data_IF_083472214603
#
_entry.id   IF_083472214603
#
_cell.length_a   1.000
_cell.length_b   1.000
_cell.length_c   1.000
_cell.angle_alpha   90.00
_cell.angle_beta   90.00
_cell.angle_gamma   90.00
#
_symmetry.space_group_name_H-M   'P 1'
#
loop_
_entity.id
_entity.type
_entity.pdbx_description
1 polymer ?
#
# COMPACT_ATOMS: atom_id res chain seq x y z
N UNK A 1 -15.20 -38.50 -44.25
CA UNK A 1 -16.34 -38.65 -44.94
C UNK A 1 -17.19 -38.86 -43.99
N UNK A 2 -18.29 -37.99 -44.16
CA UNK A 2 -19.58 -38.20 -43.49
C UNK A 2 -19.36 -37.90 -41.53
N UNK A 3 -19.75 -36.32 -41.24
CA UNK A 3 -21.11 -35.16 -40.81
C UNK A 3 -21.93 -36.66 -40.38
N UNK A 4 -22.40 -36.14 -39.06
CA UNK A 4 -23.17 -34.91 -39.20
C UNK A 4 -23.96 -34.46 -37.54
N UNK A 5 -23.93 -33.15 -36.63
CA UNK A 5 -24.89 -32.71 -36.08
C UNK A 5 -25.88 -32.70 -35.13
N UNK A 6 -25.96 -32.64 -34.23
CA UNK A 6 -26.90 -31.89 -33.20
C UNK A 6 -26.78 -30.87 -32.49
N UNK A 7 -27.24 -29.98 -32.45
CA UNK A 7 -27.23 -28.14 -31.96
C UNK A 7 -26.88 -28.37 -30.70
N UNK A 8 -26.01 -26.96 -30.98
CA UNK A 8 -25.77 -26.53 -28.80
C UNK A 8 -26.82 -25.66 -28.67
N UNK A 9 -27.49 -25.93 -27.46
CA UNK A 9 -28.20 -24.66 -26.41
C UNK A 9 -26.97 -23.50 -25.86
N UNK A 10 -27.90 -22.19 -26.83
CA UNK A 10 -26.97 -21.09 -26.69
C UNK A 10 -27.58 -21.05 -24.93
N UNK A 11 -26.75 -20.63 -24.01
CA UNK A 11 -26.87 -20.07 -23.05
C UNK A 11 -26.07 -18.70 -23.10
N UNK A 12 -27.34 -17.69 -23.76
CA UNK A 12 -27.46 -16.06 -24.09
C UNK A 12 -27.61 -15.64 -21.95
N UNK A 13 -26.18 -16.18 -21.64
CA UNK A 13 -26.18 -14.92 -20.39
C UNK A 13 -25.80 -13.97 -20.68
N UNK A 14 -26.63 -12.90 -20.96
CA UNK A 14 -26.48 -11.51 -21.03
C UNK A 14 -25.93 -10.76 -19.58
N UNK A 15 -24.63 -11.14 -20.09
CA UNK A 15 -23.66 -10.21 -19.11
C UNK A 15 -23.89 -8.65 -19.25
N UNK A 16 -25.06 -8.49 -18.27
CA UNK A 16 -25.30 -6.98 -18.68
C UNK A 16 -23.86 -6.26 -17.94
N UNK A 17 -23.81 -4.97 -18.75
CA UNK A 17 -22.24 -4.52 -18.61
C UNK A 17 -22.82 -3.96 -16.75
N UNK A 18 -21.72 -4.50 -16.05
CA UNK A 18 -21.49 -3.24 -14.78
C UNK A 18 -21.14 -2.16 -15.05
N UNK A 19 -22.11 -1.69 -16.23
CA UNK A 19 -21.52 -0.19 -15.65
C UNK A 19 -21.87 0.72 -14.28
N UNK A 20 -20.58 0.91 -14.12
CA UNK A 20 -20.81 1.91 -12.96
C UNK A 20 -20.22 2.03 -11.33
N UNK A 21 -18.52 1.65 -11.38
CA UNK A 21 -18.34 1.66 -10.05
C UNK A 21 -16.44 2.53 -9.98
N UNK A 22 -16.62 3.51 -10.44
CA UNK A 22 -15.86 4.47 -10.49
C UNK A 22 -16.24 6.04 -10.44
N UNK A 23 -17.58 6.30 -9.10
CA UNK A 23 -17.36 6.94 -8.40
C UNK A 23 -16.07 7.45 -7.64
N UNK A 24 -15.44 7.74 -8.22
CA UNK A 24 -14.43 8.59 -7.20
C UNK A 24 -15.08 9.31 -6.10
N UNK A 25 -15.14 8.47 -4.87
CA UNK A 25 -15.67 9.37 -3.32
C UNK A 25 -15.16 10.52 -2.99
N UNK A 26 -15.83 11.75 -2.95
CA UNK A 26 -15.25 12.77 -2.60
C UNK A 26 -15.82 12.99 -0.70
N UNK A 27 -15.77 12.41 0.07
CA UNK A 27 -16.31 12.80 1.48
C UNK A 27 -16.32 14.33 1.76
N UNK A 28 -15.06 14.95 1.37
CA UNK A 28 -15.35 16.61 1.94
C UNK A 28 -15.05 17.99 1.06
N UNK A 29 -15.67 17.42 -0.68
CA UNK A 29 -15.85 17.81 -1.77
C UNK A 29 -16.57 19.07 -0.99
N UNK A 30 -17.81 19.27 -0.93
CA UNK A 30 -18.99 20.22 -0.36
C UNK A 30 -18.53 21.12 1.19
N UNK A 31 -17.30 20.57 1.44
CA UNK A 31 -16.83 21.14 2.43
C UNK A 31 -15.58 22.24 2.39
N UNK A 32 -14.64 22.02 0.86
CA UNK A 32 -13.02 22.63 0.97
C UNK A 32 -14.31 23.70 0.48
N UNK A 33 -12.83 24.86 0.74
CA UNK A 33 -12.91 26.16 0.61
C UNK A 33 -11.85 26.51 -0.28
N UNK A 34 -11.68 27.65 -1.08
CA UNK A 34 -10.85 28.21 -2.28
C UNK A 34 -9.37 28.48 -1.12
N UNK A 35 -9.71 28.63 -0.05
CA UNK A 35 -8.27 29.13 1.25
C UNK A 35 -8.17 28.10 2.27
N UNK A 36 -8.17 26.94 2.11
CA UNK A 36 -8.22 25.79 2.90
C UNK A 36 -7.37 25.16 2.82
N UNK A 37 -6.38 24.06 3.40
CA UNK A 37 -5.11 23.26 2.92
C UNK A 37 -5.38 22.10 2.03
N UNK A 38 -4.62 21.95 1.55
CA UNK A 38 -4.32 21.00 -0.17
C UNK A 38 -4.49 20.03 0.40
N UNK A 39 -4.15 19.50 1.36
CA UNK A 39 -4.38 18.12 2.26
C UNK A 39 -5.48 17.87 2.80
N UNK A 40 -6.70 17.00 3.23
CA UNK A 40 -7.40 16.69 4.50
C UNK A 40 -6.34 16.15 5.54
N UNK A 41 -5.69 15.79 5.71
CA UNK A 41 -4.83 14.94 6.05
C UNK A 41 -3.90 14.27 6.01
N UNK A 42 -2.62 14.93 7.20
CA UNK A 42 -1.15 15.10 7.22
C UNK A 42 -0.47 13.77 8.18
N UNK A 43 0.03 13.05 7.53
CA UNK A 43 0.30 12.24 8.26
C UNK A 43 2.12 11.90 8.40
N UNK A 44 3.02 11.45 9.50
CA UNK A 44 3.79 10.87 9.88
C UNK A 44 4.35 9.89 10.16
N UNK A 45 5.28 9.32 9.71
CA UNK A 45 5.84 7.65 10.46
C UNK A 45 6.76 7.36 10.02
N UNK A 46 7.16 5.96 9.87
CA UNK A 46 7.48 4.97 9.42
C UNK A 46 7.51 4.21 8.25
N UNK A 47 7.43 4.19 7.16
CA UNK A 47 7.15 3.23 6.05
C UNK A 47 7.84 2.14 6.34
N UNK A 48 7.26 0.95 5.69
CA UNK A 48 7.88 -0.69 5.77
C UNK A 48 7.93 -1.17 4.46
N UNK A 49 8.78 -1.73 3.87
CA UNK A 49 8.32 -2.70 3.14
C UNK A 49 8.10 -4.19 3.52
N UNK A 50 6.50 -4.24 3.33
CA UNK A 50 5.95 -5.33 4.09
C UNK A 50 6.16 -6.76 2.57
N UNK A 51 6.45 -7.79 3.42
CA UNK A 51 6.69 -8.79 2.76
C UNK A 51 5.86 -9.95 2.91
N UNK A 52 5.01 -10.49 2.30
CA UNK A 52 3.97 -11.45 3.43
C UNK A 52 4.04 -12.71 2.57
N UNK A 53 4.37 -13.59 3.62
CA UNK A 53 4.40 -15.46 2.64
C UNK A 53 2.61 -15.85 3.12
N UNK A 54 2.22 -16.25 2.67
CA UNK A 54 0.88 -17.23 2.71
C UNK A 54 0.75 -18.34 1.97
N UNK A 55 -0.45 -19.33 2.66
CA UNK A 55 -0.13 -20.79 2.57
C UNK A 55 1.00 -21.78 2.88
N UNK A 56 1.36 -21.13 4.39
CA UNK A 56 1.71 -21.80 4.43
C UNK A 56 1.04 -23.06 5.78
N UNK A 57 1.59 -24.10 5.52
CA UNK A 57 0.64 -25.46 6.28
C UNK A 57 0.70 -25.76 7.58
N UNK A 58 1.96 -25.16 8.40
CA UNK A 58 2.52 -25.03 9.50
C UNK A 58 3.57 -23.99 9.85
N UNK A 59 3.67 -23.38 11.32
CA UNK A 59 5.00 -22.44 11.47
C UNK A 59 5.82 -23.12 10.74
N UNK A 60 6.85 -21.91 10.59
CA UNK A 60 8.64 -22.64 9.88
C UNK A 60 9.13 -23.36 11.01
N UNK A 61 10.09 -24.85 10.71
CA UNK A 61 10.45 -25.18 12.04
C UNK A 61 11.63 -25.10 11.59
N UNK A 62 12.67 -24.50 12.36
CA UNK A 62 13.93 -24.67 12.81
C UNK A 62 14.29 -25.58 11.95
N UNK A 63 15.98 -24.67 10.93
CA UNK A 63 16.71 -25.52 10.35
C UNK A 63 16.17 -26.61 9.07
N UNK A 64 14.89 -25.79 8.69
CA UNK A 64 14.30 -26.56 7.64
C UNK A 64 14.04 -25.61 6.43
N UNK A 65 13.66 -25.69 5.13
CA UNK A 65 13.13 -25.05 4.64
C UNK A 65 11.72 -25.34 3.89
N UNK A 66 11.01 -23.90 4.18
CA UNK A 66 9.42 -24.18 4.57
C UNK A 66 9.32 -23.54 2.85
N UNK A 67 8.08 -23.68 2.65
CA UNK A 67 7.63 -23.41 0.47
C UNK A 67 6.48 -23.02 0.93
N UNK A 68 6.42 -21.41 0.91
CA UNK A 68 5.12 -20.78 0.71
C UNK A 68 4.35 -20.66 -0.60
N UNK A 69 3.06 -21.07 -0.63
CA UNK A 69 2.22 -21.21 -1.67
C UNK A 69 2.39 -19.83 -2.64
N UNK A 70 2.33 -18.58 -1.81
CA UNK A 70 1.78 -17.47 -2.13
C UNK A 70 3.14 -16.58 -1.39
N UNK A 71 3.03 -15.62 -2.56
CA UNK A 71 3.48 -14.37 -1.60
C UNK A 71 3.46 -12.32 -1.87
N UNK A 72 3.29 -11.60 -1.27
CA UNK A 72 3.09 -9.80 -2.05
C UNK A 72 4.17 -9.08 -1.18
N UNK A 73 3.96 -8.20 -1.89
CA UNK A 73 4.41 -7.15 -1.64
C UNK A 73 3.82 -5.96 -0.80
N UNK A 74 3.97 -4.85 0.01
CA UNK A 74 3.19 -3.77 0.03
C UNK A 74 3.82 -3.05 0.87
N UNK A 75 3.86 -1.23 0.50
CA UNK A 75 4.46 0.02 1.93
C UNK A 75 3.29 -0.44 2.83
N UNK A 76 4.11 -0.70 4.17
CA UNK A 76 3.74 -1.16 5.44
C UNK A 76 3.92 -0.02 6.67
N UNK A 77 3.46 -0.12 8.19
CA UNK A 77 3.72 0.85 8.83
C UNK A 77 2.47 1.70 8.61
N UNK A 78 2.84 3.32 8.96
CA UNK A 78 2.27 4.55 8.80
C UNK A 78 1.43 4.26 7.06
N UNK A 79 1.98 3.89 5.99
CA UNK A 79 1.38 3.81 4.51
C UNK A 79 0.05 3.31 4.92
N UNK A 80 -0.36 1.92 5.82
CA UNK A 80 -1.90 1.40 6.05
C UNK A 80 -2.60 2.30 6.41
N UNK A 81 -2.56 3.48 7.21
CA UNK A 81 -3.22 4.68 7.10
C UNK A 81 -3.31 5.54 6.51
N UNK A 82 -2.20 5.77 5.87
CA UNK A 82 -2.18 6.87 4.38
C UNK A 82 -3.22 6.20 3.17
N UNK A 83 -2.78 5.31 2.59
CA UNK A 83 -3.14 4.17 1.88
C UNK A 83 -5.20 4.12 2.01
N UNK A 84 -5.66 3.80 3.69
CA UNK A 84 -6.52 3.97 3.82
C UNK A 84 -7.56 4.87 3.45
N UNK A 85 -6.96 6.00 3.60
CA UNK A 85 -7.55 7.33 4.01
C UNK A 85 -7.73 7.54 2.49
N UNK A 86 -6.73 7.61 1.88
CA UNK A 86 -6.56 7.95 0.08
C UNK A 86 -7.74 7.16 -0.45
N UNK A 87 -7.65 5.80 0.18
CA UNK A 87 -9.11 5.08 -0.88
C UNK A 87 -10.46 5.50 -0.36
N UNK A 88 -10.50 6.35 0.58
CA UNK A 88 -11.41 6.79 1.03
C UNK A 88 -11.76 8.50 0.70
N UNK A 89 -10.84 8.42 -0.16
CA UNK A 89 -11.36 9.99 -1.24
C UNK A 89 -10.46 11.14 -0.55
N UNK A 90 -9.79 11.35 0.37
CA UNK A 90 -9.46 12.25 1.28
C UNK A 90 -7.87 12.39 0.55
N UNK A 91 -7.79 14.39 0.31
CA UNK A 91 -6.28 14.61 0.12
C UNK A 91 -5.50 14.22 0.73
N UNK A 92 -4.68 13.44 1.03
CA UNK A 92 -3.68 12.77 1.66
C UNK A 92 -2.29 13.18 1.20
N UNK A 93 -1.46 13.75 2.15
CA UNK A 93 -0.08 13.77 2.44
C UNK A 93 0.78 13.02 3.58
N UNK A 94 2.12 12.51 3.50
CA UNK A 94 2.63 11.51 3.93
C UNK A 94 3.75 12.31 3.91
N UNK A 95 4.19 12.53 5.45
CA UNK A 95 6.06 12.89 5.34
C UNK A 95 6.58 11.88 6.25
N UNK A 96 7.64 10.87 5.35
CA UNK A 96 8.16 10.14 5.82
C UNK A 96 9.88 9.66 5.50
N UNK A 97 10.33 9.39 5.64
CA UNK A 97 11.85 9.26 5.36
C UNK A 97 12.09 7.42 4.32
N UNK A 98 12.52 7.63 3.05
CA UNK A 98 12.86 6.95 2.41
C UNK A 98 14.18 6.40 2.17
N UNK A 99 14.63 5.13 2.13
CA UNK A 99 16.19 4.59 1.83
C UNK A 99 16.25 4.95 0.28
N UNK A 100 17.62 5.25 -0.46
CA UNK A 100 17.63 5.24 -1.45
C UNK A 100 18.49 4.20 -2.24
N UNK A 101 17.34 3.28 -1.64
CA UNK A 101 17.87 1.44 -2.12
C UNK A 101 16.04 1.44 -2.50
N UNK A 102 16.13 -0.35 -3.25
CA UNK A 102 15.13 -0.46 -4.84
C UNK A 102 13.98 -0.76 -3.82
N UNK A 103 13.58 -0.60 -2.15
CA UNK A 103 12.47 -0.66 -1.37
C UNK A 103 12.04 0.17 -0.98
N UNK A 104 13.17 1.43 -1.02
CA UNK A 104 12.36 2.56 -0.75
C UNK A 104 11.89 3.24 -2.09
N UNK A 105 12.88 3.03 -3.40
CA UNK A 105 11.74 3.08 -4.66
C UNK A 105 10.15 2.53 -4.43
N UNK A 106 10.53 1.46 -4.78
CA UNK A 106 9.19 0.63 -4.85
C UNK A 106 8.13 1.36 -3.92
N UNK A 107 8.36 0.91 -2.63
CA UNK A 107 7.19 2.13 -1.76
C UNK A 107 7.28 3.65 -2.10
N UNK A 108 7.85 4.50 -2.46
CA UNK A 108 7.67 5.24 -2.98
C UNK A 108 6.83 5.65 -4.24
N UNK A 109 6.75 4.77 -5.42
CA UNK A 109 5.91 4.38 -6.51
C UNK A 109 4.58 3.63 -6.18
N UNK A 110 4.81 2.89 -5.28
CA UNK A 110 3.38 2.14 -5.00
C UNK A 110 2.41 3.05 -3.97
N UNK A 111 3.23 4.33 -3.28
CA UNK A 111 2.29 5.36 -2.38
C UNK A 111 2.29 6.19 -3.43
N UNK A 112 2.58 7.05 -4.12
CA UNK A 112 2.52 8.06 -5.37
C UNK A 112 1.22 7.85 -6.16
N UNK A 113 2.13 6.86 -7.24
CA UNK A 113 1.68 6.20 -8.30
C UNK A 113 0.84 5.52 -8.34
N UNK A 114 0.40 4.46 -7.15
CA UNK A 114 -0.58 3.42 -6.97
C UNK A 114 -1.66 3.79 -6.27
N UNK A 115 -1.41 4.92 -5.23
CA UNK A 115 -2.38 5.54 -4.17
C UNK A 115 -2.29 6.98 -4.46
N UNK A 116 -2.03 7.66 -5.20
CA UNK A 116 -2.57 8.97 -5.23
C UNK A 116 -1.49 9.64 -3.80
N UNK A 117 -1.18 8.97 -3.08
CA UNK A 117 -0.57 9.88 -1.88
C UNK A 117 0.30 11.27 -2.02
N UNK A 118 0.39 11.98 -1.80
CA UNK A 118 1.41 13.40 -1.61
C UNK A 118 2.20 13.12 -0.93
N UNK A 119 3.39 12.60 -1.83
CA UNK A 119 5.13 12.74 -1.00
C UNK A 119 5.95 13.62 -0.90
N UNK A 120 5.66 15.02 -1.51
CA UNK A 120 6.30 16.04 -1.70
C UNK A 120 6.94 16.41 -0.39
N UNK A 121 6.35 16.32 1.01
CA UNK A 121 6.98 16.69 2.10
C UNK A 121 8.16 14.93 2.66
N UNK A 122 8.14 14.18 2.28
CA UNK A 122 8.69 12.95 2.20
C UNK A 122 10.22 13.12 1.42
N UNK A 123 11.29 12.15 1.89
CA UNK A 123 12.36 12.73 1.53
C UNK A 123 12.82 11.25 1.20
N UNK A 124 13.78 11.26 0.43
CA UNK A 124 15.25 10.01 0.60
C UNK A 124 16.15 10.14 1.11
N UNK A 125 16.79 9.22 1.79
CA UNK A 125 17.85 9.45 2.81
C UNK A 125 19.09 8.85 1.98
N UNK A 126 20.07 9.07 1.55
CA UNK A 126 21.18 8.57 1.38
C UNK A 126 21.91 7.70 1.89
N UNK A 127 22.54 6.43 1.25
CA UNK A 127 22.98 5.36 2.27
C UNK A 127 22.50 4.82 3.45
N UNK A 128 21.25 4.89 4.14
CA UNK A 128 20.11 5.17 4.42
C UNK A 128 18.86 3.81 4.57
N UNK A 129 19.05 2.42 4.72
CA UNK A 129 18.18 1.02 4.38
C UNK A 129 17.03 0.99 4.94
N UNK A 130 16.21 0.79 3.57
CA UNK A 130 14.39 0.77 3.83
C UNK A 130 14.22 -0.25 5.14
N UNK A 131 13.32 0.16 5.99
CA UNK A 131 13.01 -0.43 7.10
C UNK A 131 11.71 -2.11 6.35
N UNK A 132 12.29 -3.17 7.07
CA UNK A 132 11.52 -4.39 6.22
C UNK A 132 10.84 -4.99 7.12
N UNK A 133 9.79 -5.48 6.63
CA UNK A 133 9.04 -6.53 7.98
C UNK A 133 8.80 -7.71 6.73
N UNK A 134 8.96 -8.97 7.18
CA UNK A 134 8.63 -10.02 6.91
C UNK A 134 7.52 -10.91 7.69
N UNK A 135 5.85 -11.28 7.30
CA UNK A 135 5.04 -11.77 7.81
C UNK A 135 4.66 -13.17 7.24
N UNK A 136 4.30 -14.00 8.38
CA UNK A 136 3.93 -15.07 7.59
C UNK A 136 2.94 -15.97 8.40
N UNK A 137 1.22 -15.94 7.45
CA UNK A 137 0.38 -16.67 7.88
C UNK A 137 -0.07 -18.02 7.83
N UNK A 138 0.19 -18.84 9.27
CA UNK A 138 -0.74 -19.74 9.19
C UNK A 138 -0.91 -20.46 10.55
N UNK A 139 -1.69 -21.59 10.08
CA UNK A 139 -2.67 -21.73 11.59
C UNK A 139 -3.84 -20.86 11.89
N UNK A 140 -4.32 -20.06 10.86
CA UNK A 140 -5.53 -19.16 11.31
C UNK A 140 -4.53 -17.77 12.36
N UNK A 141 -3.41 -17.71 12.01
CA UNK A 141 -2.41 -16.42 12.79
C UNK A 141 -1.09 -16.25 12.11
N UNK A 142 -0.76 -14.60 12.56
CA UNK A 142 0.20 -14.49 12.40
C UNK A 142 1.64 -14.46 12.96
N UNK A 143 2.47 -14.62 12.31
CA UNK A 143 4.64 -14.44 13.08
C UNK A 143 4.59 -13.44 11.83
N UNK A 144 5.41 -12.30 12.72
CA UNK A 144 6.29 -11.46 11.60
C UNK A 144 7.85 -10.95 12.46
N UNK A 145 8.62 -10.97 11.41
CA UNK A 145 10.05 -10.30 11.83
C UNK A 145 10.63 -9.00 11.28
N UNK A 146 10.20 -7.96 11.69
CA UNK A 146 11.05 -6.58 11.21
C UNK A 146 12.68 -6.54 11.58
N UNK A 147 12.73 -5.40 10.50
CA UNK A 147 14.50 -4.99 10.18
C UNK A 147 14.52 -3.55 9.78
N UNK A 148 15.08 -2.84 10.82
CA UNK A 148 15.29 -1.10 10.34
C UNK A 148 16.08 -0.58 11.46
N UNK A 149 16.57 0.57 10.78
CA UNK A 149 17.20 1.53 12.09
C UNK A 149 16.41 2.63 12.13
N UNK A 150 16.55 3.43 13.24
CA UNK A 150 16.53 4.92 12.89
C UNK A 150 16.41 5.45 12.47
N UNK A 151 15.70 6.82 11.68
CA UNK A 151 15.73 7.08 10.60
C UNK A 151 16.76 8.71 10.68
N UNK A 152 17.71 8.97 10.13
CA UNK A 152 18.16 10.27 10.41
C UNK A 152 17.40 11.18 10.82
N UNK A 153 17.54 12.45 11.49
CA UNK A 153 16.56 13.50 11.73
C UNK A 153 16.49 14.26 10.22
N UNK A 154 15.41 14.45 9.97
CA UNK A 154 15.53 15.71 8.49
C UNK A 154 16.33 16.71 8.99
N UNK A 155 16.86 17.22 7.42
CA UNK A 155 18.24 18.33 7.31
C UNK A 155 17.00 19.87 7.76
N UNK A 156 17.23 20.51 9.05
CA UNK A 156 15.95 21.50 9.12
C UNK A 156 14.97 21.07 10.09
N UNK A 157 14.26 21.82 10.82
CA UNK A 157 13.21 21.98 11.30
C UNK A 157 11.71 21.43 10.49
N UNK A 158 11.56 19.79 11.21
CA UNK A 158 9.89 19.71 10.89
C UNK A 158 9.56 20.54 11.15
N UNK A 159 8.08 21.73 10.40
CA UNK A 159 7.24 22.34 10.60
C UNK A 159 6.69 21.95 12.21
N UNK A 160 7.11 22.98 12.98
CA UNK A 160 6.70 22.90 14.38
C UNK A 160 5.36 22.72 14.50
N UNK A 161 4.28 23.29 13.85
CA UNK A 161 3.11 22.48 13.43
C UNK A 161 2.69 21.77 12.33
N UNK A 162 2.19 20.87 12.26
CA UNK A 162 1.75 20.31 10.66
C UNK A 162 1.39 21.23 10.12
N UNK A 163 0.84 21.08 8.37
CA UNK A 163 -0.16 21.83 7.86
C UNK A 163 -1.10 22.18 8.67
N UNK A 164 -2.04 23.54 8.60
CA UNK A 164 -2.91 23.64 8.91
C UNK A 164 -4.27 22.59 8.29
N UNK A 165 -4.78 21.69 8.66
CA UNK A 165 -6.00 21.25 8.64
C UNK A 165 -7.01 22.59 8.27
#
# INVERSE_FOLDING_TARGET
MITSNGDPLEHTAEHAAHADADAHVDPLGALRAPDDPDCDVYLTGTVFLDIIFTGLDSAPVRGTESWARGMGSSPGGIANMATALARLGLHTSLAAAFGDDHYGEYCWDALEQGEGIDLSRSRTVPGWHSPVTVSMAYEGERTMVSHGHEAPPPEGALPECPPRA
#
